data_IF_326241600991
#
_entry.id   IF_326241600991
#
_cell.length_a   1.000
_cell.length_b   1.000
_cell.length_c   1.000
_cell.angle_alpha   90.00
_cell.angle_beta   90.00
_cell.angle_gamma   90.00
#
_symmetry.space_group_name_H-M   'P 1'
#
loop_
_entity.id
_entity.type
_entity.pdbx_description
1 polymer ?
#
# COMPACT_ATOMS: atom_id res chain seq x y z
N UNK A 1 50.53 5.59 29.74
CA UNK A 1 49.78 6.16 28.56
C UNK A 1 49.14 5.64 27.59
N UNK A 2 49.11 3.62 27.97
CA UNK A 2 47.75 3.42 26.87
C UNK A 2 46.89 3.20 27.18
N UNK A 3 46.11 3.19 28.55
CA UNK A 3 45.02 3.22 29.30
C UNK A 3 44.13 4.50 28.87
N UNK A 4 44.62 5.44 28.49
CA UNK A 4 43.93 6.16 28.03
C UNK A 4 43.36 6.69 26.84
N UNK A 5 44.20 6.29 25.99
CA UNK A 5 43.95 6.02 24.52
C UNK A 5 42.90 5.28 24.59
N UNK A 6 42.59 3.77 25.12
CA UNK A 6 41.55 3.23 25.18
C UNK A 6 39.65 3.75 25.38
N UNK A 7 39.90 4.72 26.20
CA UNK A 7 38.76 5.15 26.70
C UNK A 7 38.63 6.35 25.63
N UNK A 8 39.15 7.03 25.19
CA UNK A 8 38.68 7.86 24.21
C UNK A 8 38.15 7.49 22.63
N UNK A 9 38.54 6.22 22.70
CA UNK A 9 38.11 5.74 20.96
C UNK A 9 37.43 4.85 21.36
N UNK A 10 37.03 4.62 22.70
CA UNK A 10 35.53 3.88 23.52
C UNK A 10 34.15 5.22 23.33
N UNK A 11 34.72 6.25 23.88
CA UNK A 11 33.55 7.16 23.87
C UNK A 11 33.36 7.68 22.11
N UNK A 12 34.31 7.69 21.56
CA UNK A 12 34.14 8.13 20.00
C UNK A 12 33.03 7.07 19.69
N UNK A 13 33.50 5.61 19.64
CA UNK A 13 32.25 4.57 19.06
C UNK A 13 30.59 4.90 19.67
N UNK A 14 30.82 4.97 20.94
CA UNK A 14 29.22 5.15 21.01
C UNK A 14 28.79 6.46 20.82
N UNK A 15 29.42 7.67 20.95
CA UNK A 15 29.21 8.69 20.14
C UNK A 15 28.71 8.58 18.63
N UNK A 16 29.35 7.70 18.04
CA UNK A 16 28.54 7.33 16.57
C UNK A 16 27.67 6.76 16.71
N UNK A 17 26.90 5.81 17.33
CA UNK A 17 25.91 5.36 17.78
C UNK A 17 24.66 6.20 17.98
N UNK A 18 25.23 7.24 18.40
CA UNK A 18 23.35 8.13 19.05
C UNK A 18 23.23 8.75 17.28
N UNK A 19 24.55 9.59 17.07
CA UNK A 19 24.12 10.50 15.65
C UNK A 19 24.24 9.47 14.76
N UNK A 20 23.68 7.98 14.66
CA UNK A 20 23.60 7.26 13.07
C UNK A 20 21.94 7.24 13.78
N UNK A 21 21.47 7.11 14.78
CA UNK A 21 20.07 6.66 14.68
C UNK A 21 18.87 8.16 14.39
N UNK A 22 19.98 8.95 14.00
CA UNK A 22 19.15 10.30 13.43
C UNK A 22 18.49 10.26 12.30
N UNK A 23 18.79 9.92 11.37
CA UNK A 23 17.72 9.80 10.06
C UNK A 23 17.39 8.48 9.48
N UNK A 24 16.62 7.48 10.91
CA UNK A 24 15.94 6.69 10.25
C UNK A 24 14.74 7.06 9.55
N UNK A 25 14.40 7.17 8.34
CA UNK A 25 13.58 7.61 7.14
C UNK A 25 12.35 6.96 7.73
N UNK A 26 10.82 7.30 7.77
CA UNK A 26 10.00 6.37 7.93
C UNK A 26 9.55 5.69 6.66
N UNK A 27 9.86 4.50 7.08
CA UNK A 27 9.06 3.66 5.23
C UNK A 27 8.42 2.52 6.16
N UNK A 28 7.60 2.36 4.88
CA UNK A 28 6.51 1.57 4.70
C UNK A 28 6.89 0.31 3.86
N UNK A 29 6.32 -0.72 4.66
CA UNK A 29 6.54 -2.35 4.12
C UNK A 29 5.47 -2.50 3.59
N UNK A 30 5.31 -2.84 2.04
CA UNK A 30 4.00 -3.10 1.41
C UNK A 30 4.30 -4.36 0.78
N UNK A 31 3.43 -5.56 1.24
CA UNK A 31 3.47 -6.62 0.93
C UNK A 31 3.30 -8.04 2.20
N UNK A 32 2.46 -8.92 2.39
CA UNK A 32 2.53 -9.94 3.42
C UNK A 32 3.46 -10.93 3.18
N UNK A 33 4.40 -10.62 2.66
CA UNK A 33 6.04 -11.63 2.77
C UNK A 33 7.29 -11.16 2.60
N UNK A 34 8.39 -11.63 3.23
CA UNK A 34 9.56 -10.83 2.81
C UNK A 34 10.23 -11.26 1.80
N UNK A 35 9.30 -12.20 0.65
CA UNK A 35 9.86 -12.70 -0.30
C UNK A 35 9.68 -11.41 -1.68
N UNK A 36 8.13 -10.77 -1.54
CA UNK A 36 7.77 -9.35 -2.61
C UNK A 36 7.74 -8.42 -1.70
N UNK A 37 8.23 -7.86 -0.67
CA UNK A 37 8.17 -6.58 0.12
C UNK A 37 8.55 -5.92 -0.02
N UNK A 38 7.66 -4.27 -0.73
CA UNK A 38 8.54 -3.21 -1.62
C UNK A 38 8.50 -2.48 0.05
N UNK A 39 9.60 -1.61 0.06
CA UNK A 39 9.85 -0.88 1.12
C UNK A 39 9.39 0.28 0.55
N UNK A 40 8.89 1.38 0.63
CA UNK A 40 8.96 2.64 0.46
C UNK A 40 8.82 3.57 1.46
N UNK A 41 9.67 4.64 1.11
CA UNK A 41 9.68 5.94 2.04
C UNK A 41 8.20 6.87 2.09
N UNK A 42 7.80 7.30 3.30
CA UNK A 42 6.71 7.88 3.53
C UNK A 42 6.12 8.78 2.55
N UNK A 43 7.09 9.83 2.01
CA UNK A 43 7.01 10.85 0.67
C UNK A 43 6.69 10.29 -0.08
N UNK A 44 7.34 8.72 -0.61
CA UNK A 44 6.80 7.98 -2.03
C UNK A 44 5.45 7.77 -2.68
N UNK A 45 5.23 7.43 -1.00
CA UNK A 45 4.13 6.71 -0.52
C UNK A 45 2.61 7.35 -1.95
N UNK A 46 2.57 8.76 -1.80
CA UNK A 46 1.66 9.60 -2.29
C UNK A 46 2.38 10.70 -3.88
N UNK A 47 3.74 9.57 -4.32
CA UNK A 47 4.29 10.67 -5.49
C UNK A 47 4.12 9.87 -6.30
N UNK A 48 3.19 10.28 -6.70
CA UNK A 48 1.92 9.97 -8.23
C UNK A 48 1.33 11.75 -8.45
N UNK A 49 0.68 11.59 -9.53
CA UNK A 49 -0.16 13.02 -9.98
C UNK A 49 -1.19 12.25 -10.20
N UNK A 50 -2.29 12.48 -9.24
CA UNK A 50 -3.57 11.62 -8.95
C UNK A 50 -4.58 12.23 -9.98
N UNK A 51 -4.51 13.91 -10.53
CA UNK A 51 -4.55 14.83 -11.38
C UNK A 51 -4.67 13.92 -12.73
N UNK A 52 -3.72 12.67 -12.93
CA UNK A 52 -3.08 12.29 -14.73
C UNK A 52 -4.36 11.29 -14.50
N UNK A 53 -5.29 10.63 -13.24
CA UNK A 53 -6.01 9.68 -13.78
C UNK A 53 -7.41 9.99 -13.89
N UNK A 54 -8.29 10.02 -14.70
CA UNK A 54 -9.10 10.19 -14.58
C UNK A 54 -10.18 9.79 -13.62
N UNK A 55 -10.13 8.61 -13.41
CA UNK A 55 -10.91 7.59 -12.13
C UNK A 55 -10.74 8.21 -11.08
N UNK A 56 -9.29 8.43 -10.86
CA UNK A 56 -9.44 8.96 -9.08
C UNK A 56 -9.13 10.60 -9.20
N UNK A 57 -9.47 11.26 -10.14
CA UNK A 57 -8.60 12.89 -9.79
C UNK A 57 -9.92 13.43 -9.42
N UNK A 58 -10.86 12.85 -8.97
CA UNK A 58 -11.83 13.98 -7.97
C UNK A 58 -11.19 13.65 -6.99
N UNK A 59 -10.10 12.64 -6.41
CA UNK A 59 -9.73 12.91 -4.86
C UNK A 59 -8.52 13.25 -4.63
N UNK A 60 -8.13 13.96 -5.67
CA UNK A 60 -6.47 15.28 -5.68
C UNK A 60 -6.47 16.01 -4.75
N UNK A 61 -8.12 16.96 -3.80
CA UNK A 61 -8.05 17.43 -2.70
C UNK A 61 -7.70 16.67 -1.79
N UNK A 62 -8.13 15.55 -1.68
CA UNK A 62 -7.40 14.66 -0.42
C UNK A 62 -6.41 14.21 -0.51
N UNK A 63 -6.10 13.77 -1.67
CA UNK A 63 -4.19 13.46 -1.58
C UNK A 63 -3.41 14.68 -1.50
N UNK A 64 -3.45 15.97 -2.14
CA UNK A 64 -2.79 17.06 -1.56
C UNK A 64 -2.86 17.09 -0.44
N UNK A 65 -4.11 17.03 0.47
CA UNK A 65 -4.09 17.17 2.01
C UNK A 65 -2.70 16.19 2.98
N UNK A 66 -3.48 14.90 2.39
CA UNK A 66 -2.51 13.51 2.63
C UNK A 66 -0.97 14.17 2.71
N UNK A 67 -0.52 14.64 1.03
CA UNK A 67 1.14 14.85 1.50
C UNK A 67 1.42 15.94 1.67
N UNK A 68 0.57 16.52 1.84
CA UNK A 68 0.70 18.32 2.89
C UNK A 68 1.17 17.74 4.28
N UNK A 69 0.46 17.24 5.12
CA UNK A 69 0.55 16.74 6.44
C UNK A 69 2.33 15.64 6.22
N UNK A 70 2.11 14.90 5.41
CA UNK A 70 3.45 14.03 5.62
C UNK A 70 4.61 15.10 5.09
N UNK A 71 4.60 15.69 4.22
CA UNK A 71 5.81 16.55 3.37
C UNK A 71 5.92 17.70 5.21
N UNK A 72 4.79 17.87 5.55
CA UNK A 72 5.09 18.28 6.95
C UNK A 72 6.01 17.73 8.03
N UNK A 73 5.81 17.00 8.06
CA UNK A 73 6.44 15.50 8.89
C UNK A 73 8.03 15.46 8.72
N UNK A 74 8.18 15.63 7.30
CA UNK A 74 9.40 15.32 6.71
C UNK A 74 9.99 16.27 6.99
N UNK A 75 9.53 17.73 6.98
CA UNK A 75 9.90 18.87 7.12
C UNK A 75 10.42 19.26 8.46
N UNK A 76 9.38 18.70 9.42
CA UNK A 76 9.93 18.77 11.17
C UNK A 76 11.04 18.23 11.72
N UNK A 77 11.63 18.38 12.08
CA UNK A 77 13.16 17.66 12.93
C UNK A 77 13.40 16.42 12.71
N UNK A 78 14.31 16.03 11.79
CA UNK A 78 14.72 14.60 11.72
C UNK A 78 13.98 13.40 11.58
N UNK A 79 12.82 13.36 10.43
CA UNK A 79 11.80 12.09 10.71
C UNK A 79 10.47 11.72 11.75
N UNK A 80 10.46 12.94 12.63
CA UNK A 80 9.51 12.32 13.05
C UNK A 80 8.44 11.49 13.43
N UNK A 81 8.93 10.08 13.45
CA UNK A 81 7.78 9.07 13.74
C UNK A 81 6.48 9.34 14.58
N UNK A 82 6.67 9.86 15.47
CA UNK A 82 5.25 10.93 16.13
C UNK A 82 4.62 11.57 15.38
N UNK A 83 4.84 11.90 14.38
CA UNK A 83 4.38 12.91 13.46
C UNK A 83 3.76 12.33 12.59
N UNK A 84 4.41 11.73 12.19
CA UNK A 84 3.95 10.68 10.70
C UNK A 84 2.68 9.62 11.22
N UNK A 85 2.61 9.37 12.64
CA UNK A 85 1.64 8.53 13.34
C UNK A 85 0.82 9.30 13.98
N UNK A 86 0.73 10.28 13.99
CA UNK A 86 -0.35 11.40 14.79
C UNK A 86 -1.66 11.51 13.70
N UNK A 87 -2.52 11.72 14.09
CA UNK A 87 -4.04 11.69 13.77
C UNK A 87 -4.29 12.63 12.57
N UNK A 88 -3.23 13.63 12.80
CA UNK A 88 -3.33 14.82 11.65
C UNK A 88 -2.47 14.50 10.30
N UNK A 89 -1.86 13.73 9.93
CA UNK A 89 -1.24 12.84 9.34
C UNK A 89 -2.01 11.52 8.83
N UNK A 90 -2.39 10.74 9.58
CA UNK A 90 -3.00 9.09 9.58
C UNK A 90 -4.40 9.49 8.87
N UNK A 91 -5.29 10.22 9.45
CA UNK A 91 -6.77 10.44 8.96
C UNK A 91 -6.48 11.09 7.28
N UNK A 92 -6.03 12.11 6.85
CA UNK A 92 -5.89 12.49 5.82
C UNK A 92 -5.60 11.77 5.14
N UNK A 93 -4.44 10.60 5.08
CA UNK A 93 -3.97 9.35 3.97
C UNK A 93 -4.98 8.52 4.43
N UNK A 94 -6.06 8.00 4.94
CA UNK A 94 -6.63 7.37 5.31
C UNK A 94 -7.94 7.96 4.20
N UNK A 95 -8.03 8.96 4.27
CA UNK A 95 -9.14 9.44 3.82
C UNK A 95 -8.85 9.50 1.77
N UNK A 96 -7.15 9.94 1.64
CA UNK A 96 -7.16 9.62 0.03
C UNK A 96 -7.14 8.12 -0.18
N UNK A 97 -6.73 7.52 0.44
CA UNK A 97 -6.52 5.66 0.30
C UNK A 97 -8.10 5.40 -0.19
N UNK A 98 -9.17 5.76 1.06
CA UNK A 98 -10.09 5.87 0.68
C UNK A 98 -11.05 5.97 -0.38
N UNK A 99 -10.99 7.65 -0.61
CA UNK A 99 -11.92 7.75 -1.63
C UNK A 99 -11.04 6.98 -3.36
N UNK A 100 -9.43 7.05 -3.23
CA UNK A 100 -9.14 6.16 -4.44
C UNK A 100 -9.73 5.09 -4.95
N UNK A 101 -9.54 4.36 -3.75
CA UNK A 101 -10.40 2.88 -3.42
C UNK A 101 -12.04 3.47 -4.49
N UNK A 102 -12.51 3.76 -3.67
CA UNK A 102 -14.11 3.42 -3.77
C UNK A 102 -14.24 4.40 -5.43
N UNK A 103 -13.42 5.65 -5.97
CA UNK A 103 -13.84 5.57 -7.26
C UNK A 103 -13.02 4.70 -7.96
N UNK A 104 -12.14 3.67 -8.00
CA UNK A 104 -11.74 2.62 -8.91
C UNK A 104 -12.96 1.56 -8.27
N UNK A 105 -13.59 1.18 -7.68
CA UNK A 105 -14.86 0.36 -7.31
C UNK A 105 -15.76 0.82 -8.15
N UNK A 106 -16.28 2.52 -8.23
CA UNK A 106 -17.64 2.72 -8.94
C UNK A 106 -17.21 2.95 -10.63
N UNK A 107 -15.95 2.80 -10.85
CA UNK A 107 -15.64 2.80 -12.01
C UNK A 107 -15.02 1.31 -13.01
N UNK A 108 -15.17 0.26 -11.85
CA UNK A 108 -14.81 -0.99 -12.12
C UNK A 108 -13.85 -0.88 -12.69
N UNK A 109 -12.67 -0.18 -12.31
CA UNK A 109 -11.38 -0.12 -12.96
C UNK A 109 -10.11 -0.65 -12.24
N UNK A 110 -9.52 -1.80 -13.15
CA UNK A 110 -7.80 -1.59 -12.24
C UNK A 110 -7.52 -0.53 -11.50
N UNK A 111 -6.68 -0.92 -10.44
CA UNK A 111 -5.55 -0.10 -10.04
C UNK A 111 -4.78 0.69 -10.90
N UNK A 112 -4.66 1.90 -11.54
CA UNK A 112 -3.17 1.89 -12.50
C UNK A 112 -2.07 2.15 -11.64
N UNK A 113 -1.99 2.16 -10.34
CA UNK A 113 -0.60 2.25 -9.69
C UNK A 113 -0.73 1.41 -8.46
N UNK A 114 0.13 0.48 -8.11
CA UNK A 114 0.26 -0.63 -6.97
C UNK A 114 0.05 0.17 -5.86
N UNK A 115 0.03 1.49 -5.63
CA UNK A 115 0.11 2.38 -4.13
C UNK A 115 -1.14 2.90 -4.28
N UNK A 116 -2.58 2.77 -5.49
CA UNK A 116 -3.46 4.02 -5.40
C UNK A 116 -4.63 2.89 -4.68
N UNK A 117 -5.19 3.68 -3.38
CA UNK A 117 -6.18 2.81 -2.76
C UNK A 117 -5.85 1.61 -2.24
N UNK A 118 -4.49 1.47 -1.73
CA UNK A 118 -4.16 0.39 -1.57
C UNK A 118 -4.35 -0.24 0.15
N UNK A 119 -5.05 -0.64 0.80
CA UNK A 119 -4.73 -1.33 1.97
C UNK A 119 -3.84 -1.71 2.60
N UNK A 120 -2.70 -2.40 1.68
CA UNK A 120 -1.35 -2.75 2.11
C UNK A 120 -0.70 -1.91 2.51
N UNK A 121 -0.77 -0.48 1.80
CA UNK A 121 0.31 0.72 2.45
C UNK A 121 -0.71 1.41 3.68
N UNK A 122 -2.31 0.80 4.31
CA UNK A 122 -2.32 1.64 5.34
C UNK A 122 -2.20 -0.04 6.52
N UNK A 123 -2.16 -0.73 6.34
CA UNK A 123 -1.46 -1.86 7.19
C UNK A 123 -0.09 -1.54 6.70
N UNK A 124 0.98 -1.75 6.66
CA UNK A 124 2.45 -1.16 6.27
C UNK A 124 2.35 0.09 7.17
N UNK A 125 1.60 1.47 6.92
CA UNK A 125 1.87 2.31 7.49
C UNK A 125 1.12 2.44 9.35
N UNK A 126 0.22 1.30 9.59
CA UNK A 126 -0.21 1.07 11.01
C UNK A 126 1.21 0.11 11.84
N UNK A 127 1.41 -0.85 10.91
CA UNK A 127 2.89 -1.34 11.73
C UNK A 127 3.90 -0.71 11.82
N UNK A 128 4.20 0.33 11.01
CA UNK A 128 5.66 1.14 11.31
C UNK A 128 5.19 1.50 12.36
N UNK A 129 3.97 2.29 12.48
CA UNK A 129 3.66 3.21 13.91
C UNK A 129 3.84 2.26 15.33
N UNK A 130 3.60 0.86 15.17
CA UNK A 130 3.96 -0.15 16.62
C UNK A 130 4.97 0.10 16.59
N UNK A 131 6.07 -0.18 15.45
CA UNK A 131 7.62 -0.61 15.54
C UNK A 131 7.94 0.93 16.06
N UNK A 132 7.45 2.02 15.64
CA UNK A 132 8.20 3.43 16.24
C UNK A 132 7.86 3.68 17.56
N UNK A 133 6.88 2.42 18.46
CA UNK A 133 6.40 2.80 19.73
C UNK A 133 5.38 4.21 19.48
N UNK A 134 4.78 4.03 18.34
CA UNK A 134 3.49 5.06 18.54
C UNK A 134 2.18 4.60 17.95
N UNK A 135 1.90 3.73 18.40
CA UNK A 135 0.98 2.64 18.18
C UNK A 135 -1.01 3.76 18.00
N UNK A 136 -1.12 3.53 16.64
CA UNK A 136 -2.61 4.33 16.16
C UNK A 136 -3.38 3.30 17.41
N UNK A 137 -4.13 4.14 17.78
CA UNK A 137 -5.53 3.76 18.71
C UNK A 137 -6.47 2.98 17.71
N UNK A 138 -6.77 3.74 16.55
CA UNK A 138 -7.43 2.02 15.62
C UNK A 138 -6.27 2.31 14.23
N UNK A 139 -6.78 1.12 13.92
CA UNK A 139 -5.53 1.13 12.79
C UNK A 139 -6.43 1.11 11.63
N UNK A 140 -5.51 1.89 10.80
CA UNK A 140 -5.57 2.12 9.59
C UNK A 140 -6.11 1.51 8.73
N UNK A 141 -7.23 1.49 7.68
CA UNK A 141 -7.83 0.45 6.82
C UNK A 141 -8.91 1.49 5.66
N UNK A 142 -9.17 0.38 4.47
CA UNK A 142 -10.06 1.12 3.45
C UNK A 142 -11.24 0.96 4.43
N UNK A 143 -11.88 1.82 4.21
CA UNK A 143 -13.51 1.86 4.94
C UNK A 143 -14.29 2.21 3.69
N UNK A 144 -15.16 1.75 2.81
CA UNK A 144 -16.25 1.80 1.85
C UNK A 144 -17.92 2.96 2.60
N UNK A 145 -17.44 4.03 2.51
CA UNK A 145 -18.50 4.95 2.82
C UNK A 145 -19.35 5.98 2.48
N UNK A 146 -19.39 6.12 0.88
CA UNK A 146 -19.77 6.19 -0.21
C UNK A 146 -21.26 5.85 0.05
N UNK A 147 -22.25 6.44 -0.45
CA UNK A 147 -23.42 5.74 0.05
C UNK A 147 -24.31 5.12 -1.50
N UNK A 148 -23.07 5.67 -2.63
CA UNK A 148 -23.19 4.79 -4.09
C UNK A 148 -22.87 3.68 -3.90
N UNK A 149 -21.53 2.97 -3.06
CA UNK A 149 -21.60 1.46 -2.77
C UNK A 149 -22.12 0.73 -1.66
N UNK A 150 -22.92 1.76 -0.60
CA UNK A 150 -23.79 0.86 0.45
C UNK A 150 -24.96 0.03 -0.15
N UNK A 151 -24.32 -0.90 -0.15
CA UNK A 151 -25.60 -1.89 -0.32
C UNK A 151 -25.98 -2.40 -2.07
N UNK A 152 -24.63 -2.13 -2.73
CA UNK A 152 -24.72 -2.84 -3.76
C UNK A 152 -23.33 -3.35 -4.35
N UNK A 153 -21.99 -3.06 -3.69
CA UNK A 153 -20.84 -3.36 -3.71
C UNK A 153 -20.49 -4.74 -3.02
N UNK A 154 -20.79 -5.98 -3.11
CA UNK A 154 -20.30 -7.49 -2.02
C UNK A 154 -19.13 -7.35 -2.10
N UNK A 155 -18.15 -6.80 -2.44
CA UNK A 155 -16.42 -6.64 -1.99
C UNK A 155 -16.11 -6.96 -3.16
N UNK A 156 -14.83 -7.15 -2.84
CA UNK A 156 -13.68 -7.97 -4.13
C UNK A 156 -14.58 -9.33 -4.14
N UNK A 157 -14.97 -9.37 -5.51
CA UNK A 157 -15.47 -10.64 -6.40
C UNK A 157 -13.98 -10.81 -6.81
N UNK A 158 -13.65 -12.11 -6.15
CA UNK A 158 -12.75 -12.92 -6.64
C UNK A 158 -13.13 -14.09 -7.66
N UNK A 159 -13.60 -13.09 -8.96
CA UNK A 159 -14.04 -15.01 -9.84
C UNK A 159 -12.67 -16.15 -9.77
N UNK A 160 -12.40 -16.45 -8.80
CA UNK A 160 -11.45 -17.97 -9.45
C UNK A 160 -12.16 -18.94 -10.49
N UNK A 161 -11.72 -18.92 -11.66
CA UNK A 161 -12.08 -20.04 -12.60
C UNK A 161 -11.51 -21.01 -11.83
N UNK A 162 -12.41 -22.20 -11.42
CA UNK A 162 -11.83 -23.31 -10.84
C UNK A 162 -10.83 -24.16 -11.32
N UNK A 163 -9.73 -24.17 -12.08
CA UNK A 163 -8.92 -24.49 -12.74
C UNK A 163 -9.10 -25.93 -13.48
N UNK A 164 -9.17 -27.09 -11.74
CA UNK A 164 -9.64 -28.11 -12.17
C UNK A 164 -10.89 -28.01 -12.93
N UNK A 165 -12.31 -27.35 -12.87
CA UNK A 165 -13.28 -27.85 -13.64
C UNK A 165 -13.23 -26.81 -15.30
N UNK A 166 -12.11 -25.98 -14.88
CA UNK A 166 -12.22 -25.08 -16.43
C UNK A 166 -11.05 -26.12 -16.96
N UNK A 167 -10.22 -26.46 -17.02
CA UNK A 167 -9.95 -27.81 -17.57
C UNK A 167 -10.32 -28.79 -18.13
N UNK A 168 -11.43 -29.65 -17.52
CA UNK A 168 -12.27 -30.55 -17.67
C UNK A 168 -12.88 -30.24 -19.43
N UNK A 169 -13.47 -28.87 -18.60
CA UNK A 169 -14.65 -28.34 -19.88
C UNK A 169 -13.95 -28.88 -21.08
N UNK A 170 -12.74 -27.72 -21.29
CA UNK A 170 -11.81 -27.64 -22.33
C UNK A 170 -11.68 -28.97 -22.89
N UNK A 171 -10.75 -29.60 -21.94
CA UNK A 171 -10.35 -30.91 -22.96
C UNK A 171 -11.52 -31.63 -23.59
N UNK A 172 -12.56 -31.72 -22.55
CA UNK A 172 -13.40 -32.58 -22.98
C UNK A 172 -14.43 -31.79 -24.22
N UNK A 173 -14.61 -30.52 -24.40
CA UNK A 173 -15.19 -29.54 -25.24
C UNK A 173 -14.42 -29.87 -26.27
N UNK A 174 -13.25 -29.98 -26.36
CA UNK A 174 -12.23 -29.95 -27.47
C UNK A 174 -12.16 -31.52 -27.84
N UNK A 175 -12.06 -32.49 -27.18
CA UNK A 175 -12.49 -33.54 -27.65
C UNK A 175 -13.34 -33.87 -28.61
N UNK A 176 -14.55 -34.02 -28.19
CA UNK A 176 -15.84 -34.02 -28.94
C UNK A 176 -15.97 -33.13 -30.03
N UNK A 177 -15.66 -31.56 -30.16
CA UNK A 177 -15.49 -30.78 -31.03
C UNK A 177 -14.84 -31.28 -32.21
N UNK A 178 -13.75 -31.52 -32.06
CA UNK A 178 -12.79 -32.46 -32.73
C UNK A 178 -13.25 -33.69 -33.26
N UNK A 179 -13.69 -34.35 -32.58
CA UNK A 179 -14.38 -35.61 -33.55
C UNK A 179 -15.95 -35.56 -34.29
N UNK A 180 -16.20 -34.34 -34.02
CA UNK A 180 -17.50 -33.67 -34.85
C UNK A 180 -17.24 -33.23 -36.25
N UNK A 181 -16.30 -32.07 -35.80
CA UNK A 181 -15.55 -31.54 -37.20
C UNK A 181 -14.93 -32.37 -38.11
N UNK A 182 -14.22 -33.82 -37.62
CA UNK A 182 -13.44 -35.04 -38.21
C UNK A 182 -14.08 -35.22 -39.05
N UNK A 183 -15.71 -36.14 -38.29
CA UNK A 183 -16.98 -37.12 -38.93
C UNK A 183 -17.29 -35.71 -39.92
N UNK A 184 -17.38 -34.65 -40.23
CA UNK A 184 -18.12 -34.01 -41.84
C UNK A 184 -16.77 -34.11 -42.37
N UNK A 185 -15.89 -34.16 -42.14
CA UNK A 185 -14.83 -33.32 -43.44
C UNK A 185 -14.46 -35.22 -43.85
N UNK A 186 -15.28 -36.21 -43.18
CA UNK A 186 -14.94 -37.56 -43.67
C UNK A 186 -16.11 -37.97 -43.83
N UNK A 187 -16.98 -37.11 -44.70
CA UNK A 187 -17.90 -37.01 -45.07
C UNK A 187 -18.56 -36.43 -46.50
#
# INVERSE_FOLDING_TARGET
>A
MFSKLVSVVLLTALAGRAVAQTVTNFTVTIGPDTKRSTTVMATEVLNFNVASFPVISSCDGKCKAASGAIAACAAAAANDSACYCASTTTAPLQDCETCMFEALVIANKPMPLPLAGSNQVLTGWTLNCANQSHPLATPLGLSVSSPNLIGVWDGPFDSVFPDAVGWVIAVTGGLLGSSLIYMLCQM
#
